data_IF_601585555571
#
_entry.id   IF_601585555571
#
_cell.length_a   1.000
_cell.length_b   1.000
_cell.length_c   1.000
_cell.angle_alpha   90.00
_cell.angle_beta   90.00
_cell.angle_gamma   90.00
#
_symmetry.space_group_name_H-M   'P 1'
#
loop_
_entity.id
_entity.type
_entity.pdbx_description
1 polymer ?
#
# COMPACT_ATOMS: atom_id res chain seq x y z
N UNK A 1 13.22 -20.29 -6.50
CA UNK A 1 13.01 -19.41 -7.92
C UNK A 1 13.76 -18.32 -8.19
N UNK A 2 14.31 -18.12 -9.38
CA UNK A 2 14.85 -17.09 -9.82
C UNK A 2 13.98 -16.37 -9.95
N UNK A 3 13.93 -14.79 -9.56
CA UNK A 3 12.59 -13.83 -9.69
C UNK A 3 13.20 -13.28 -11.82
N UNK A 4 11.99 -12.89 -11.94
CA UNK A 4 11.79 -12.05 -13.40
C UNK A 4 13.51 -11.09 -13.08
N UNK A 5 14.00 -11.00 -14.28
CA UNK A 5 15.06 -9.74 -14.68
C UNK A 5 14.28 -8.92 -15.02
N UNK A 6 15.28 -7.78 -15.27
CA UNK A 6 15.23 -6.46 -15.68
C UNK A 6 14.59 -6.17 -17.28
N UNK A 7 13.49 -5.54 -17.98
CA UNK A 7 13.38 -5.92 -19.28
C UNK A 7 14.05 -5.05 -20.13
N UNK A 8 15.04 -4.08 -19.40
CA UNK A 8 15.92 -2.85 -20.01
C UNK A 8 16.91 -3.37 -20.78
N UNK A 9 17.25 -3.14 -21.99
CA UNK A 9 18.18 -3.83 -22.70
C UNK A 9 19.12 -3.58 -21.96
N UNK A 10 20.64 -4.68 -21.58
CA UNK A 10 21.85 -4.82 -21.08
C UNK A 10 21.64 -5.17 -19.50
N UNK A 11 20.11 -4.95 -19.12
CA UNK A 11 20.38 -5.00 -17.25
C UNK A 11 20.20 -6.27 -16.43
N UNK A 12 21.47 -6.16 -16.18
CA UNK A 12 20.87 -7.67 -15.45
C UNK A 12 20.17 -7.71 -14.21
N UNK A 13 20.23 -7.01 -13.18
CA UNK A 13 19.13 -6.71 -12.02
C UNK A 13 17.91 -7.05 -12.35
N UNK A 14 17.53 -7.67 -10.59
CA UNK A 14 15.92 -8.28 -10.60
C UNK A 14 15.00 -7.32 -10.89
N UNK A 15 13.96 -7.26 -11.02
CA UNK A 15 12.52 -6.81 -11.60
C UNK A 15 11.90 -6.44 -10.34
N UNK A 16 11.31 -5.11 -10.09
CA UNK A 16 11.23 -4.99 -8.42
C UNK A 16 9.06 -5.31 -8.78
N UNK A 17 9.63 -4.42 -10.09
CA UNK A 17 7.64 -4.10 -10.25
C UNK A 17 7.48 -3.76 -11.83
N UNK A 18 6.55 -4.57 -12.96
CA UNK A 18 6.79 -4.30 -14.25
C UNK A 18 7.54 -4.49 -15.19
N UNK A 19 8.01 -5.62 -14.67
CA UNK A 19 9.76 -6.03 -15.54
C UNK A 19 10.80 -5.53 -15.24
N UNK A 20 10.68 -4.08 -14.15
CA UNK A 20 11.85 -3.35 -13.94
C UNK A 20 12.48 -3.54 -13.13
N UNK A 21 13.60 -2.92 -12.66
CA UNK A 21 14.33 -3.06 -11.60
C UNK A 21 14.46 -1.36 -11.00
N UNK A 22 14.74 -1.71 -9.53
CA UNK A 22 14.75 -0.40 -9.00
C UNK A 22 15.08 1.12 -10.14
N UNK A 23 16.28 0.66 -10.62
CA UNK A 23 16.89 1.97 -10.98
C UNK A 23 16.20 2.26 -12.76
N UNK A 24 15.37 1.55 -13.26
CA UNK A 24 14.60 1.16 -14.19
C UNK A 24 12.95 2.18 -14.05
N UNK A 25 12.60 1.37 -13.26
CA UNK A 25 11.25 1.67 -13.02
C UNK A 25 11.36 2.72 -11.56
N UNK A 26 10.68 3.93 -12.64
CA UNK A 26 10.18 4.94 -12.23
C UNK A 26 9.03 5.51 -11.78
N UNK A 27 8.05 6.08 -11.52
CA UNK A 27 6.79 7.03 -11.49
C UNK A 27 6.48 7.05 -12.56
N UNK A 28 5.67 6.57 -13.16
CA UNK A 28 4.84 6.46 -14.49
C UNK A 28 3.97 7.82 -14.62
N UNK A 29 3.92 8.88 -14.24
CA UNK A 29 3.11 10.07 -13.54
C UNK A 29 4.19 10.80 -14.91
N UNK A 30 4.16 11.55 -15.21
CA UNK A 30 4.28 12.35 -16.36
C UNK A 30 5.20 13.78 -15.54
N UNK A 31 6.52 13.60 -16.44
CA UNK A 31 7.48 14.44 -15.32
C UNK A 31 7.73 14.23 -13.72
N UNK A 32 7.43 13.01 -13.33
CA UNK A 32 7.69 12.70 -12.33
C UNK A 32 8.92 11.85 -12.24
N UNK A 33 10.54 12.63 -11.12
CA UNK A 33 11.65 11.80 -11.48
C UNK A 33 11.87 10.71 -10.54
N UNK A 34 10.32 10.17 -9.04
CA UNK A 34 10.62 9.91 -8.07
C UNK A 34 10.57 8.46 -8.72
N UNK A 35 11.07 7.14 -7.43
CA UNK A 35 11.01 5.51 -7.36
C UNK A 35 9.47 5.18 -7.66
N UNK A 36 9.17 4.76 -8.27
CA UNK A 36 8.28 3.89 -8.39
C UNK A 36 7.93 3.16 -6.83
N UNK A 37 7.05 3.46 -5.72
CA UNK A 37 7.05 2.34 -4.59
C UNK A 37 6.15 0.83 -4.58
N UNK A 38 4.86 1.51 -5.68
CA UNK A 38 3.94 -0.29 -5.87
C UNK A 38 3.48 0.48 -7.40
N UNK A 39 3.22 -0.71 -8.04
CA UNK A 39 2.36 -0.49 -9.50
C UNK A 39 2.90 0.58 -10.63
N UNK A 40 4.43 0.94 -10.41
CA UNK A 40 4.35 1.95 -11.15
C UNK A 40 4.72 3.15 -10.40
N UNK A 41 4.24 3.59 -9.53
CA UNK A 41 3.59 5.32 -9.16
C UNK A 41 4.54 4.99 -8.23
N UNK A 42 4.62 6.45 -7.71
CA UNK A 42 6.02 7.13 -6.14
C UNK A 42 4.19 7.02 -5.41
N UNK A 43 5.67 8.14 -4.12
CA UNK A 43 4.44 7.64 -2.35
C UNK A 43 3.59 8.84 -3.31
N UNK A 44 3.71 9.49 -3.88
CA UNK A 44 2.68 10.78 -4.14
C UNK A 44 1.44 10.38 -5.48
N UNK A 45 2.00 10.02 -6.21
CA UNK A 45 1.06 9.40 -7.25
C UNK A 45 0.98 8.11 -7.63
N UNK A 46 0.90 6.62 -6.38
CA UNK A 46 -0.04 5.60 -6.49
C UNK A 46 0.25 4.96 -5.96
N UNK A 47 -0.10 5.32 -4.00
CA UNK A 47 0.19 4.24 -3.30
C UNK A 47 -0.53 2.91 -2.74
N UNK A 48 -1.92 3.03 -3.93
CA UNK A 48 -3.05 2.12 -3.92
C UNK A 48 -4.01 2.84 -3.19
N UNK A 49 -5.70 2.27 -2.46
CA UNK A 49 -6.44 3.08 -2.24
C UNK A 49 -5.68 3.91 -0.83
N UNK A 50 -6.39 5.36 -1.06
CA UNK A 50 -6.08 5.98 -0.07
C UNK A 50 -7.61 5.97 0.72
N UNK A 51 -7.44 6.59 2.21
CA UNK A 51 -8.62 6.54 3.34
C UNK A 51 -9.47 7.51 2.52
N UNK A 52 -11.19 6.81 2.34
CA UNK A 52 -11.96 7.77 1.36
C UNK A 52 -12.66 9.08 2.04
N UNK A 53 -12.28 9.34 3.50
CA UNK A 53 -12.04 10.66 3.99
C UNK A 53 -11.53 11.76 3.07
N UNK A 54 -12.15 12.69 2.22
CA UNK A 54 -12.00 14.10 1.53
C UNK A 54 -10.28 15.02 2.93
N UNK A 55 -9.47 14.72 1.26
CA UNK A 55 -8.05 15.15 1.74
C UNK A 55 -7.28 14.38 2.87
N UNK A 56 -7.92 13.12 3.08
CA UNK A 56 -7.14 12.40 3.82
C UNK A 56 -5.68 11.49 2.87
N UNK A 57 -4.49 11.77 3.29
CA UNK A 57 -3.53 11.26 2.29
C UNK A 57 -3.21 9.65 3.15
N UNK A 58 -3.89 9.19 4.42
CA UNK A 58 -3.60 8.17 4.88
C UNK A 58 -4.22 6.94 3.82
N UNK A 59 -2.93 6.02 4.14
CA UNK A 59 -3.51 4.56 3.56
C UNK A 59 -4.79 3.77 4.03
N UNK A 60 -5.51 3.29 3.63
CA UNK A 60 -6.66 2.74 4.37
C UNK A 60 -6.58 1.20 4.84
N UNK A 61 -7.23 0.82 6.18
CA UNK A 61 -6.80 -0.38 7.09
C UNK A 61 -8.06 -1.13 6.59
N UNK A 62 -8.96 -0.85 6.86
CA UNK A 62 -10.69 -1.65 6.61
C UNK A 62 -11.63 -0.38 5.79
N UNK A 63 -12.34 -1.31 4.86
CA UNK A 63 -13.53 -0.91 4.26
C UNK A 63 -13.53 0.59 3.82
N UNK A 64 -11.75 1.37 3.23
CA UNK A 64 -11.37 2.01 2.30
C UNK A 64 -11.32 3.41 3.27
N UNK A 65 -11.18 3.19 5.12
CA UNK A 65 -10.87 4.01 5.87
C UNK A 65 -9.50 3.93 6.71
N UNK A 66 -8.52 4.58 6.88
CA UNK A 66 -7.73 4.75 7.61
C UNK A 66 -8.12 4.28 9.36
N UNK A 67 -6.75 4.58 10.41
CA UNK A 67 -7.55 4.25 11.60
C UNK A 67 -8.25 5.67 12.20
N UNK A 68 -7.59 6.42 12.18
CA UNK A 68 -8.25 7.88 12.44
C UNK A 68 -9.84 8.14 11.40
N UNK A 69 -9.87 7.70 10.63
CA UNK A 69 -11.35 7.95 9.86
C UNK A 69 -12.42 6.49 9.43
N UNK A 70 -12.48 5.74 10.95
CA UNK A 70 -13.54 4.32 10.54
C UNK A 70 -12.57 3.06 10.36
N UNK A 71 -11.44 3.23 9.73
CA UNK A 71 -10.66 1.85 9.36
C UNK A 71 -10.45 0.94 10.28
N UNK A 72 -10.64 1.20 11.88
CA UNK A 72 -10.29 0.41 12.91
C UNK A 72 -12.09 0.10 13.25
N UNK A 73 -11.92 -1.20 14.00
CA UNK A 73 -13.33 -1.44 14.78
C UNK A 73 -12.82 -1.82 16.42
N UNK A 74 -13.43 -1.78 17.52
CA UNK A 74 -13.88 -2.28 18.63
C UNK A 74 -14.12 -3.74 18.60
N UNK A 75 -13.82 -4.55 19.38
CA UNK A 75 -14.32 -5.66 19.64
C UNK A 75 -15.58 -5.74 20.55
N UNK A 76 -15.89 -6.60 19.51
CA UNK A 76 -17.94 -6.44 19.68
C UNK A 76 -18.34 -7.67 21.16
N UNK A 77 -17.31 -7.99 21.94
CA UNK A 77 -17.10 -8.50 23.07
C UNK A 77 -18.04 -7.46 23.67
N UNK A 78 -19.18 -7.67 24.97
CA UNK A 78 -19.89 -6.92 25.53
C UNK A 78 -18.48 -6.06 26.71
N UNK A 79 -18.88 -4.34 26.87
CA UNK A 79 -17.11 -3.53 27.42
C UNK A 79 -16.22 -3.88 27.13
N UNK A 80 -15.60 -4.29 25.74
CA UNK A 80 -14.47 -4.29 25.68
C UNK A 80 -13.93 -3.25 25.09
N UNK A 81 -13.29 -2.72 25.29
CA UNK A 81 -12.86 -1.17 24.52
C UNK A 81 -11.87 -1.74 23.85
N UNK A 82 -11.01 -2.63 23.49
CA UNK A 82 -10.27 -3.12 22.90
C UNK A 82 -10.13 -3.20 21.50
N UNK A 83 -9.32 -2.74 20.63
CA UNK A 83 -9.35 -3.27 19.02
C UNK A 83 -9.33 -4.39 18.51
N UNK A 84 -9.96 -4.46 17.43
CA UNK A 84 -10.43 -5.89 16.87
C UNK A 84 -9.59 -6.14 15.89
N UNK A 85 -8.61 -7.34 15.46
CA UNK A 85 -8.07 -7.81 14.85
C UNK A 85 -8.21 -7.89 13.72
N UNK A 86 -10.02 -8.19 13.51
CA UNK A 86 -10.02 -9.02 12.72
C UNK A 86 -10.92 -9.89 12.56
N UNK A 87 -11.88 -10.34 12.45
CA UNK A 87 -13.20 -11.30 12.81
C UNK A 87 -14.23 -10.47 14.12
N UNK A 88 -14.07 -9.07 14.34
CA UNK A 88 -14.84 -8.43 15.12
C UNK A 88 -14.09 -8.76 16.45
N UNK A 89 -13.01 -9.63 16.74
CA UNK A 89 -12.68 -9.33 18.31
C UNK A 89 -11.02 -9.53 18.80
N UNK A 90 -11.11 -8.59 19.69
CA UNK A 90 -9.38 -8.30 19.85
C UNK A 90 -8.58 -9.63 20.24
N UNK A 91 -7.46 -9.46 20.57
CA UNK A 91 -6.59 -11.09 20.93
C UNK A 91 -6.93 -11.66 22.08
N UNK A 92 -8.39 -11.11 23.17
CA UNK A 92 -8.29 -11.66 24.18
C UNK A 92 -9.57 -12.61 24.32
N UNK A 93 -10.72 -11.90 23.09
CA UNK A 93 -11.74 -12.59 23.03
C UNK A 93 -11.87 -13.30 21.43
#
# INVERSE_FOLDING_TARGET
>A
RRGKRCTQPGCTKASQSNGLCKAHGGCQSVGCTKSSQARGFCRAHGRGPRCEKEGCSKDPEREGFCADHGGFRFCQYSDCTREDRGGGFCTKH
#
